data_IF_876781998966
#
_entry.id   IF_876781998966
#
_cell.length_a   1.000
_cell.length_b   1.000
_cell.length_c   1.000
_cell.angle_alpha   90.00
_cell.angle_beta   90.00
_cell.angle_gamma   90.00
#
_symmetry.space_group_name_H-M   'P 1'
#
loop_
_entity.id
_entity.type
_entity.pdbx_description
1 polymer ?
#
# COMPACT_ATOMS: atom_id res chain seq x y z
N UNK A 1 -31.99 -12.46 -10.35
CA UNK A 1 -31.14 -12.49 -10.50
C UNK A 1 -30.01 -11.49 -10.20
N UNK A 2 -29.43 -11.92 -8.68
CA UNK A 2 -28.92 -11.78 -7.82
C UNK A 2 -27.54 -11.91 -8.38
N UNK A 3 -26.57 -11.59 -8.78
CA UNK A 3 -25.81 -11.42 -9.04
C UNK A 3 -24.57 -10.86 -8.36
N UNK A 4 -23.98 -11.38 -7.06
CA UNK A 4 -23.48 -10.67 -6.01
C UNK A 4 -22.11 -9.27 -6.95
N UNK A 5 -22.74 -8.29 -6.18
CA UNK A 5 -21.95 -7.16 -6.90
C UNK A 5 -19.97 -7.09 -5.33
N UNK A 6 -19.58 -7.63 -5.46
CA UNK A 6 -18.33 -7.94 -4.87
C UNK A 6 -17.64 -6.71 -4.64
N UNK A 7 -17.59 -5.73 -3.96
CA UNK A 7 -16.51 -4.83 -4.05
C UNK A 7 -16.35 -4.22 -5.77
N UNK A 8 -17.84 -3.17 -6.20
CA UNK A 8 -17.71 -3.42 -7.38
C UNK A 8 -17.54 -4.20 -8.63
N UNK A 9 -17.22 -5.70 -8.24
CA UNK A 9 -16.57 -6.54 -9.23
C UNK A 9 -17.77 -8.09 -9.53
N UNK A 10 -18.03 -8.32 -10.03
CA UNK A 10 -19.51 -9.05 -10.63
C UNK A 10 -18.77 -10.12 -10.24
N UNK A 11 -19.27 -11.55 -9.32
CA UNK A 11 -19.10 -12.69 -9.07
C UNK A 11 -18.96 -13.85 -10.13
N UNK A 12 -17.99 -14.42 -10.06
CA UNK A 12 -17.84 -15.61 -11.11
C UNK A 12 -18.66 -16.80 -10.69
N UNK A 13 -19.33 -17.40 -11.88
CA UNK A 13 -20.35 -18.83 -11.61
C UNK A 13 -19.74 -19.52 -12.27
N UNK A 14 -19.79 -21.13 -12.28
CA UNK A 14 -19.44 -22.25 -12.95
C UNK A 14 -20.10 -21.96 -14.38
N UNK A 15 -19.46 -22.07 -15.28
CA UNK A 15 -19.31 -21.85 -16.66
C UNK A 15 -18.87 -20.38 -17.76
N UNK A 16 -18.69 -19.61 -16.48
CA UNK A 16 -17.71 -18.47 -16.81
C UNK A 16 -16.70 -18.47 -17.45
N UNK A 17 -16.38 -18.26 -18.74
CA UNK A 17 -15.12 -18.20 -19.48
C UNK A 17 -14.13 -17.40 -18.98
N UNK A 18 -12.67 -17.68 -19.27
CA UNK A 18 -11.76 -16.54 -19.34
C UNK A 18 -11.23 -15.75 -20.42
N UNK A 19 -10.26 -15.13 -20.33
CA UNK A 19 -10.09 -14.66 -21.38
C UNK A 19 -9.19 -14.92 -22.46
N UNK A 20 -8.75 -16.39 -22.68
CA UNK A 20 -8.07 -17.45 -23.11
C UNK A 20 -9.18 -18.53 -23.60
N UNK A 21 -10.68 -18.57 -23.40
CA UNK A 21 -11.90 -19.13 -24.14
C UNK A 21 -11.81 -20.35 -23.11
N UNK A 22 -10.98 -20.54 -21.69
CA UNK A 22 -11.56 -21.89 -20.70
C UNK A 22 -12.52 -21.30 -20.35
N UNK A 23 -13.59 -22.59 -20.26
CA UNK A 23 -14.77 -22.67 -19.34
C UNK A 23 -14.32 -23.32 -17.64
N UNK A 24 -14.60 -21.68 -16.65
CA UNK A 24 -14.63 -22.29 -15.54
C UNK A 24 -14.79 -23.26 -14.86
N UNK A 25 -14.82 -24.25 -13.56
CA UNK A 25 -15.68 -25.00 -12.93
C UNK A 25 -15.93 -24.76 -11.93
N UNK A 26 -17.09 -24.49 -10.68
CA UNK A 26 -17.15 -24.60 -9.47
C UNK A 26 -17.10 -26.17 -8.97
N UNK A 27 -16.15 -26.57 -7.87
CA UNK A 27 -15.82 -26.96 -6.87
C UNK A 27 -17.04 -27.65 -5.94
N UNK A 28 -17.69 -26.46 -5.47
CA UNK A 28 -18.76 -26.87 -4.95
C UNK A 28 -20.24 -26.84 -4.91
N UNK A 29 -20.32 -27.80 -5.00
CA UNK A 29 -21.81 -28.60 -5.88
C UNK A 29 -22.89 -27.90 -4.79
N UNK A 30 -23.17 -27.07 -3.69
CA UNK A 30 -24.03 -26.69 -2.83
C UNK A 30 -24.39 -25.71 -2.66
N UNK A 31 -23.80 -24.27 -3.75
CA UNK A 31 -23.58 -23.25 -3.93
C UNK A 31 -25.26 -22.81 -4.92
N UNK A 32 -25.72 -23.61 -5.38
CA UNK A 32 -26.75 -23.40 -5.94
C UNK A 32 -27.03 -21.90 -6.13
N UNK A 33 -26.88 -21.14 -7.16
CA UNK A 33 -27.86 -19.17 -6.84
C UNK A 33 -29.13 -19.30 -7.64
N UNK A 34 -29.38 -18.43 -7.45
CA UNK A 34 -30.59 -18.22 -7.96
C UNK A 34 -31.40 -19.00 -9.61
N UNK A 35 -29.99 -18.98 -10.52
CA UNK A 35 -29.81 -19.39 -11.43
C UNK A 35 -29.43 -20.75 -11.68
N UNK A 36 -29.25 -21.57 -10.59
CA UNK A 36 -29.15 -22.77 -11.06
C UNK A 36 -27.37 -22.85 -10.98
N UNK A 37 -26.50 -21.84 -11.27
CA UNK A 37 -25.08 -21.99 -11.20
C UNK A 37 -24.45 -21.97 -10.11
N UNK A 38 -23.37 -22.55 -9.79
CA UNK A 38 -22.58 -22.53 -8.28
C UNK A 38 -21.68 -21.54 -8.32
N UNK A 39 -21.36 -20.60 -7.16
CA UNK A 39 -20.71 -19.80 -7.23
C UNK A 39 -19.10 -20.40 -7.51
N UNK A 40 -18.30 -19.69 -7.82
CA UNK A 40 -16.53 -19.66 -8.40
C UNK A 40 -15.97 -19.68 -7.25
N UNK A 41 -15.11 -19.68 -6.83
CA UNK A 41 -14.20 -19.75 -5.72
C UNK A 41 -12.49 -19.73 -5.98
N UNK A 42 -11.62 -19.27 -5.21
CA UNK A 42 -10.08 -19.80 -5.37
C UNK A 42 -10.20 -21.48 -5.11
N UNK A 43 -9.06 -21.45 -6.60
CA UNK A 43 -8.50 -22.69 -6.32
C UNK A 43 -9.59 -23.75 -7.20
N UNK A 44 -10.84 -23.07 -7.59
CA UNK A 44 -11.47 -23.71 -9.05
C UNK A 44 -10.97 -24.16 -10.09
N UNK A 45 -10.99 -25.24 -10.75
CA UNK A 45 -10.36 -25.41 -11.66
C UNK A 45 -10.79 -24.94 -13.31
N UNK A 46 -10.73 -24.89 -14.19
CA UNK A 46 -11.12 -24.59 -15.73
C UNK A 46 -10.63 -25.84 -16.30
N UNK A 47 -11.71 -25.84 -17.73
CA UNK A 47 -11.16 -26.67 -18.59
C UNK A 47 -9.57 -26.24 -19.48
N UNK A 48 -9.45 -26.71 -20.47
CA UNK A 48 -7.59 -26.47 -21.18
C UNK A 48 -8.06 -25.32 -21.47
N UNK A 49 -6.56 -24.38 -21.38
CA UNK A 49 -6.59 -23.11 -21.93
C UNK A 49 -6.53 -23.20 -23.38
N UNK A 50 -7.02 -22.06 -23.95
CA UNK A 50 -6.63 -21.99 -25.43
C UNK A 50 -5.94 -21.48 -26.20
N UNK A 51 -4.74 -20.60 -25.34
CA UNK A 51 -3.45 -20.59 -25.45
C UNK A 51 -2.19 -21.62 -25.69
N UNK A 52 -2.19 -22.17 -24.04
CA UNK A 52 -1.13 -23.20 -23.80
C UNK A 52 -2.16 -24.82 -23.65
N UNK A 53 -3.12 -24.95 -23.97
CA UNK A 53 -3.64 -26.34 -23.60
C UNK A 53 -3.81 -26.70 -22.17
N UNK A 54 -3.19 -26.48 -21.29
CA UNK A 54 -3.40 -26.94 -19.91
C UNK A 54 -4.22 -26.49 -19.23
N UNK A 55 -4.89 -27.09 -18.35
CA UNK A 55 -5.79 -26.84 -17.46
C UNK A 55 -5.49 -25.68 -16.46
N UNK A 56 -6.56 -24.82 -16.14
CA UNK A 56 -6.08 -23.38 -15.16
C UNK A 56 -6.73 -23.72 -14.00
N UNK A 57 -6.59 -22.53 -13.12
CA UNK A 57 -7.28 -23.07 -11.67
C UNK A 57 -7.24 -21.01 -11.60
N UNK A 58 -8.00 -21.14 -11.04
CA UNK A 58 -8.33 -19.71 -10.58
C UNK A 58 -8.27 -19.10 -9.06
N UNK A 59 -6.51 -18.50 -8.85
CA UNK A 59 -6.03 -18.48 -8.01
C UNK A 59 -5.99 -16.44 -7.50
N UNK A 60 -6.99 -16.16 -7.95
CA UNK A 60 -8.03 -14.54 -7.29
C UNK A 60 -9.03 -15.03 -7.03
N UNK A 61 -9.31 -14.53 -5.29
CA UNK A 61 -10.54 -14.23 -5.24
C UNK A 61 -10.84 -13.00 -3.93
N UNK A 62 -12.41 -12.95 -3.83
CA UNK A 62 -11.90 -11.44 -3.05
C UNK A 62 -13.03 -12.08 -1.76
N UNK A 63 -12.07 -11.56 -0.56
CA UNK A 63 -11.97 -12.16 0.94
C UNK A 63 -13.51 -11.18 1.51
N UNK A 64 -13.59 -10.29 1.40
CA UNK A 64 -15.10 -9.72 1.29
C UNK A 64 -16.60 -10.68 1.62
N UNK A 65 -16.25 -11.71 1.15
CA UNK A 65 -17.59 -13.32 0.87
C UNK A 65 -16.86 -14.24 0.47
N UNK A 66 -17.32 -15.16 1.14
CA UNK A 66 -16.85 -16.59 1.46
C UNK A 66 -17.12 -17.74 1.27
N UNK A 67 -17.58 -18.51 0.56
CA UNK A 67 -18.34 -19.98 -0.04
C UNK A 67 -17.46 -20.91 0.90
N UNK A 68 -18.08 -21.47 2.20
CA UNK A 68 -17.33 -22.97 2.77
C UNK A 68 -15.94 -22.05 3.27
N UNK A 69 -15.62 -20.49 3.79
CA UNK A 69 -14.66 -20.15 4.02
C UNK A 69 -13.46 -19.96 2.98
N UNK A 70 -14.01 -20.26 1.56
CA UNK A 70 -13.00 -19.93 0.45
C UNK A 70 -13.30 -18.75 -0.01
N UNK A 71 -12.40 -17.63 -0.54
CA UNK A 71 -12.78 -16.85 -1.13
C UNK A 71 -13.77 -16.65 -2.49
N UNK A 72 -14.57 -15.99 -2.80
CA UNK A 72 -15.48 -16.33 -4.14
C UNK A 72 -14.50 -15.69 -4.94
N UNK A 73 -14.74 -15.95 -6.59
CA UNK A 73 -14.02 -15.68 -7.68
C UNK A 73 -14.71 -14.66 -8.06
N UNK A 74 -14.01 -13.57 -8.63
CA UNK A 74 -14.89 -11.95 -9.25
C UNK A 74 -14.31 -11.87 -10.61
N UNK A 75 -15.09 -11.02 -11.41
CA UNK A 75 -15.11 -10.78 -12.97
C UNK A 75 -12.77 -9.97 -12.28
N UNK A 76 -12.20 -10.77 -13.90
CA UNK A 76 -10.68 -10.30 -14.01
C UNK A 76 -9.88 -11.06 -12.92
N UNK A 77 -10.81 -12.15 -12.07
CA UNK A 77 -9.73 -12.85 -11.50
C UNK A 77 -8.58 -13.66 -11.92
N UNK A 78 -7.63 -13.72 -11.82
CA UNK A 78 -6.35 -14.47 -12.35
C UNK A 78 -6.49 -15.78 -12.67
N UNK A 79 -6.38 -16.73 -13.67
CA UNK A 79 -6.11 -17.74 -13.54
C UNK A 79 -5.07 -18.29 -14.22
N UNK A 80 -4.52 -18.71 -13.15
CA UNK A 80 -3.21 -19.68 -13.65
C UNK A 80 -3.27 -20.87 -14.82
N UNK A 81 -2.61 -20.87 -15.90
CA UNK A 81 -1.91 -22.13 -16.56
C UNK A 81 -0.74 -21.80 -17.38
N UNK A 82 -0.14 -22.66 -18.14
CA UNK A 82 1.06 -22.64 -18.66
C UNK A 82 1.28 -20.91 -19.50
N UNK A 83 0.42 -20.02 -19.24
CA UNK A 83 0.49 -18.86 -20.13
C UNK A 83 1.34 -18.02 -19.17
N UNK A 84 2.28 -16.69 -20.12
CA UNK A 84 2.19 -16.03 -18.96
C UNK A 84 0.92 -15.52 -17.78
N UNK A 85 1.42 -14.65 -16.20
CA UNK A 85 0.48 -14.72 -15.69
C UNK A 85 -0.13 -13.45 -15.87
N UNK A 86 -1.41 -12.89 -15.77
CA UNK A 86 -2.03 -12.00 -16.35
C UNK A 86 -3.00 -12.29 -18.15
N UNK A 87 -2.30 -12.96 -18.65
CA UNK A 87 -2.77 -13.73 -19.98
C UNK A 87 -4.28 -14.25 -19.82
N UNK A 88 -4.25 -14.78 -18.89
CA UNK A 88 -5.56 -15.68 -18.37
C UNK A 88 -6.69 -15.16 -17.50
N UNK A 89 -7.93 -14.67 -17.60
CA UNK A 89 -8.63 -13.66 -16.38
C UNK A 89 -10.03 -14.32 -16.39
N UNK A 90 -10.78 -14.46 -15.43
CA UNK A 90 -11.97 -14.34 -15.08
C UNK A 90 -12.98 -13.62 -15.83
N UNK A 91 -13.75 -13.97 -16.86
CA UNK A 91 -14.81 -12.75 -17.25
C UNK A 91 -16.14 -13.35 -16.74
N UNK A 92 -16.54 -12.91 -15.60
CA UNK A 92 -17.83 -13.05 -15.20
C UNK A 92 -18.95 -11.94 -15.85
N UNK A 93 -19.90 -12.30 -16.55
CA UNK A 93 -20.69 -11.28 -17.11
C UNK A 93 -21.94 -11.11 -16.80
N UNK A 94 -22.60 -9.73 -16.08
CA UNK A 94 -24.23 -9.11 -15.91
C UNK A 94 -24.55 -9.95 -17.13
N UNK A 95 -25.81 -10.76 -16.81
CA UNK A 95 -26.95 -11.53 -17.57
C UNK A 95 -26.88 -10.32 -18.67
N UNK A 96 -26.04 -11.03 -20.37
CA UNK A 96 -26.67 -10.96 -21.31
C UNK A 96 -25.64 -11.66 -22.00
N UNK A 97 -26.18 -12.78 -22.70
CA UNK A 97 -25.81 -13.95 -23.30
C UNK A 97 -26.33 -15.02 -23.52
N UNK A 98 -27.41 -15.34 -23.72
CA UNK A 98 -28.30 -16.23 -24.79
C UNK A 98 -27.52 -15.68 -26.01
N UNK A 99 -26.96 -16.72 -26.86
CA UNK A 99 -27.17 -16.67 -28.03
C UNK A 99 -25.54 -16.78 -28.75
N UNK A 100 -25.48 -17.55 -29.33
CA UNK A 100 -24.42 -17.94 -30.82
C UNK A 100 -23.32 -18.76 -30.76
N UNK A 101 -23.00 -20.22 -31.08
CA UNK A 101 -22.44 -20.41 -31.56
C UNK A 101 -21.01 -20.87 -32.10
N UNK A 102 -20.49 -22.04 -31.57
CA UNK A 102 -19.12 -22.67 -32.49
C UNK A 102 -18.90 -22.06 -33.38
N UNK A 103 -17.61 -21.88 -33.43
CA UNK A 103 -16.40 -21.62 -34.22
C UNK A 103 -14.66 -22.26 -34.43
N UNK A 104 -14.48 -23.39 -34.91
CA UNK A 104 -13.27 -24.15 -34.53
C UNK A 104 -12.03 -22.95 -35.19
N UNK A 105 -10.78 -23.16 -35.16
CA UNK A 105 -9.08 -22.55 -35.10
C UNK A 105 -8.50 -22.67 -36.06
N UNK A 106 -7.96 -21.80 -36.69
CA UNK A 106 -6.50 -21.63 -37.53
C UNK A 106 -5.39 -21.31 -36.88
N UNK A 107 -4.07 -21.57 -37.22
CA UNK A 107 -2.92 -20.97 -36.65
C UNK A 107 -1.95 -20.33 -37.53
N UNK A 108 -1.33 -19.08 -37.38
CA UNK A 108 -0.13 -19.13 -38.00
C UNK A 108 1.12 -18.61 -37.21
N UNK A 109 2.68 -19.24 -37.31
CA UNK A 109 3.60 -18.36 -37.24
C UNK A 109 4.19 -17.21 -36.72
N UNK A 110 5.24 -16.79 -36.33
CA UNK A 110 5.97 -15.86 -35.87
C UNK A 110 6.81 -15.02 -36.90
N UNK A 111 7.97 -14.21 -36.69
CA UNK A 111 8.41 -14.11 -35.96
C UNK A 111 9.36 -13.15 -35.06
N UNK A 112 10.92 -13.83 -34.47
CA UNK A 112 11.81 -12.79 -33.55
C UNK A 112 13.04 -11.92 -34.41
N UNK A 113 13.30 -10.91 -33.34
CA UNK A 113 14.84 -10.77 -33.56
C UNK A 113 15.77 -10.79 -32.11
N UNK A 114 17.05 -11.42 -32.58
CA UNK A 114 18.17 -12.12 -31.32
C UNK A 114 18.69 -10.60 -30.89
N UNK A 115 19.54 -11.17 -29.91
CA UNK A 115 20.89 -10.53 -28.89
C UNK A 115 22.29 -10.84 -29.36
N UNK A 116 22.93 -9.78 -29.31
CA UNK A 116 24.21 -10.00 -28.90
C UNK A 116 24.92 -9.94 -27.31
N UNK A 117 25.68 -11.08 -26.90
CA UNK A 117 26.63 -11.21 -25.41
C UNK A 117 27.76 -10.51 -26.23
N UNK A 118 28.81 -10.72 -25.22
CA UNK A 118 29.61 -11.36 -24.17
C UNK A 118 30.25 -10.09 -22.92
N UNK A 119 30.22 -10.22 -21.82
CA UNK A 119 30.97 -11.03 -21.04
C UNK A 119 30.72 -10.86 -19.28
N UNK A 120 31.01 -12.10 -18.54
CA UNK A 120 31.52 -12.20 -16.93
C UNK A 120 32.75 -12.37 -16.92
N UNK A 121 32.52 -11.81 -15.22
CA UNK A 121 33.87 -12.62 -14.54
C UNK A 121 32.84 -13.14 -12.99
N UNK A 122 32.72 -14.68 -12.47
CA UNK A 122 32.05 -15.25 -11.99
C UNK A 122 32.60 -15.27 -10.27
N UNK A 123 30.96 -15.45 -9.23
CA UNK A 123 30.86 -15.13 -8.29
C UNK A 123 30.80 -16.81 -7.58
N UNK A 124 31.55 -17.31 -6.78
CA UNK A 124 32.40 -18.08 -5.92
C UNK A 124 31.07 -18.84 -4.95
N UNK A 125 30.54 -19.98 -5.22
CA UNK A 125 30.82 -20.96 -3.92
C UNK A 125 31.11 -22.34 -4.36
N UNK A 126 31.13 -23.55 -3.35
CA UNK A 126 32.09 -24.06 -3.25
C UNK A 126 31.23 -25.61 -4.36
N UNK A 127 31.39 -26.28 -5.16
CA UNK A 127 31.00 -27.42 -5.58
C UNK A 127 31.22 -28.49 -5.18
N UNK A 128 30.23 -29.28 -4.18
CA UNK A 128 30.61 -30.34 -3.85
C UNK A 128 29.53 -31.02 -4.98
N UNK A 129 29.87 -31.91 -5.59
CA UNK A 129 29.50 -32.57 -6.92
C UNK A 129 28.58 -33.90 -6.46
N UNK A 130 27.36 -34.16 -6.44
CA UNK A 130 26.70 -35.46 -6.71
C UNK A 130 26.77 -35.46 -8.40
N UNK A 131 26.58 -36.61 -8.84
CA UNK A 131 25.96 -37.19 -10.18
C UNK A 131 25.46 -36.80 -10.64
N UNK A 132 25.20 -36.69 -12.24
CA UNK A 132 24.26 -35.64 -13.08
C UNK A 132 22.34 -36.41 -12.70
N UNK A 133 21.93 -35.66 -12.10
CA UNK A 133 20.59 -35.59 -11.40
C UNK A 133 19.80 -34.67 -11.59
N UNK A 134 18.57 -34.99 -11.97
CA UNK A 134 17.29 -33.91 -12.07
C UNK A 134 17.54 -32.89 -10.96
N UNK A 135 17.89 -31.64 -11.15
CA UNK A 135 17.42 -30.58 -10.27
C UNK A 135 16.35 -30.04 -10.38
N UNK A 136 15.32 -29.88 -9.34
CA UNK A 136 14.27 -29.08 -8.87
C UNK A 136 14.72 -27.59 -8.12
N UNK A 137 13.88 -26.38 -9.18
CA UNK A 137 14.28 -25.08 -9.05
C UNK A 137 13.39 -24.45 -9.49
N UNK A 138 12.97 -23.30 -8.62
CA UNK A 138 11.93 -22.40 -9.34
C UNK A 138 12.98 -20.69 -9.42
N UNK A 139 13.06 -19.86 -10.50
CA UNK A 139 13.34 -18.95 -10.01
C UNK A 139 12.61 -17.48 -10.55
N UNK A 140 12.46 -16.85 -9.56
CA UNK A 140 12.12 -15.33 -9.17
C UNK A 140 12.58 -14.46 -9.88
N UNK A 141 12.28 -13.26 -10.73
CA UNK A 141 12.68 -11.82 -11.05
C UNK A 141 12.39 -11.14 -10.11
N UNK A 142 12.90 -10.88 -9.11
CA UNK A 142 12.04 -9.68 -8.72
C UNK A 142 12.26 -8.22 -8.64
N UNK A 143 11.32 -6.94 -9.10
CA UNK A 143 11.40 -6.43 -9.56
C UNK A 143 10.95 -4.80 -8.55
N UNK A 144 11.58 -3.31 -8.79
CA UNK A 144 10.24 -2.26 -8.76
C UNK A 144 9.21 -1.98 -9.42
N UNK A 145 7.63 -2.19 -8.44
CA UNK A 145 6.72 -1.81 -9.73
C UNK A 145 6.47 -0.42 -10.03
N UNK A 146 7.03 0.40 -9.68
CA UNK A 146 7.09 1.58 -10.10
C UNK A 146 7.33 2.05 -11.45
N UNK A 147 9.26 1.76 -11.53
CA UNK A 147 10.43 1.55 -12.18
C UNK A 147 10.27 0.26 -12.97
N UNK A 148 9.88 -0.70 -12.83
CA UNK A 148 10.33 -2.06 -12.99
C UNK A 148 11.68 -2.31 -13.34
N UNK A 149 12.88 -2.13 -12.51
CA UNK A 149 14.04 -2.03 -12.37
C UNK A 149 14.49 -3.07 -11.13
N UNK A 150 15.25 -4.38 -11.39
CA UNK A 150 15.80 -5.33 -10.96
C UNK A 150 16.08 -4.99 -9.64
N UNK A 151 15.35 -5.62 -8.26
CA UNK A 151 15.54 -5.33 -7.19
C UNK A 151 16.67 -6.36 -6.46
N UNK A 152 18.38 -5.62 -6.49
CA UNK A 152 19.20 -6.56 -5.90
C UNK A 152 19.52 -6.56 -4.75
N UNK A 153 20.20 -7.33 -4.08
CA UNK A 153 20.46 -7.99 -2.79
C UNK A 153 19.25 -7.23 -1.86
N UNK A 154 18.09 -8.26 -2.19
CA UNK A 154 17.04 -7.59 -1.86
C UNK A 154 16.82 -9.43 -0.99
N UNK A 155 16.73 -8.84 0.05
CA UNK A 155 16.51 -10.01 1.52
C UNK A 155 14.73 -10.86 0.80
N UNK A 156 14.73 -12.06 0.79
CA UNK A 156 13.52 -12.84 0.77
C UNK A 156 13.13 -13.76 1.63
N UNK A 157 12.27 -14.64 2.12
CA UNK A 157 11.82 -15.65 2.69
C UNK A 157 10.96 -16.55 1.78
N UNK A 158 11.77 -17.94 1.57
CA UNK A 158 11.27 -18.90 0.66
C UNK A 158 10.57 -19.39 1.70
N UNK A 159 9.32 -20.32 1.71
CA UNK A 159 9.17 -21.67 1.85
C UNK A 159 8.90 -22.75 1.22
N UNK A 160 9.83 -23.78 1.11
CA UNK A 160 9.29 -24.79 0.73
C UNK A 160 9.36 -26.17 1.49
N UNK A 161 8.44 -26.89 1.03
CA UNK A 161 7.92 -28.08 1.63
C UNK A 161 7.48 -27.72 2.84
N UNK A 162 7.13 -26.69 3.39
CA UNK A 162 6.78 -26.19 5.10
C UNK A 162 7.83 -25.75 5.49
N UNK A 163 9.20 -25.67 5.09
CA UNK A 163 10.69 -25.05 5.83
C UNK A 163 10.51 -23.70 5.06
N UNK A 164 10.82 -22.99 6.01
CA UNK A 164 11.34 -21.43 5.89
C UNK A 164 12.86 -21.61 5.41
N UNK A 165 13.72 -20.87 4.42
CA UNK A 165 14.83 -20.48 4.39
C UNK A 165 15.26 -18.55 4.03
N UNK A 166 15.78 -17.91 4.34
CA UNK A 166 15.94 -16.96 3.80
C UNK A 166 17.14 -16.97 2.99
N UNK A 167 17.02 -15.92 1.82
CA UNK A 167 17.98 -15.86 0.77
C UNK A 167 18.20 -14.26 0.55
N UNK A 168 18.81 -14.11 -0.64
CA UNK A 168 18.88 -12.34 -1.06
C UNK A 168 19.06 -12.72 -2.71
N UNK A 169 18.77 -11.48 -3.40
CA UNK A 169 18.82 -11.68 -5.10
C UNK A 169 19.29 -11.31 -5.22
N UNK A 170 20.62 -11.76 -6.22
CA UNK A 170 21.85 -11.29 -6.91
C UNK A 170 21.53 -10.36 -8.08
N UNK A 171 22.93 -9.41 -8.33
CA UNK A 171 22.66 -8.09 -9.14
C UNK A 171 21.45 -7.72 -9.95
N UNK A 172 21.20 -8.78 -10.51
CA UNK A 172 19.87 -9.02 -11.22
C UNK A 172 18.67 -8.44 -11.26
N UNK A 173 18.14 -8.72 -9.49
CA UNK A 173 17.12 -9.15 -8.75
C UNK A 173 16.66 -10.42 -9.22
N UNK A 174 17.48 -11.95 -9.00
CA UNK A 174 17.11 -13.02 -9.26
C UNK A 174 17.01 -13.81 -7.76
N UNK A 175 16.21 -14.10 -7.56
CA UNK A 175 16.24 -15.13 -6.82
C UNK A 175 15.88 -16.98 -6.95
N UNK A 176 16.43 -17.87 -6.89
CA UNK A 176 16.55 -19.15 -7.16
C UNK A 176 15.95 -19.83 -6.17
N UNK A 177 15.50 -20.72 -5.94
CA UNK A 177 15.17 -21.39 -4.77
C UNK A 177 14.79 -23.21 -5.48
N UNK A 178 15.09 -23.83 -4.34
CA UNK A 178 15.37 -25.33 -5.24
C UNK A 178 13.98 -26.25 -4.21
N UNK A 179 14.16 -27.43 -4.47
CA UNK A 179 12.79 -28.10 -3.81
C UNK A 179 13.12 -29.51 -3.88
N UNK A 180 12.81 -30.30 -3.39
CA UNK A 180 13.49 -31.47 -3.17
C UNK A 180 12.67 -32.71 -4.19
N UNK A 181 11.90 -32.35 -4.27
CA UNK A 181 11.34 -33.28 -5.86
C UNK A 181 10.30 -31.95 -6.79
N UNK A 182 9.59 -32.58 -8.05
CA UNK A 182 8.96 -31.86 -8.61
C UNK A 182 7.55 -31.74 -7.90
N UNK A 183 7.54 -32.27 -7.14
CA UNK A 183 6.42 -32.04 -6.49
C UNK A 183 6.10 -30.88 -5.01
N UNK A 184 7.46 -30.32 -5.03
CA UNK A 184 7.63 -29.06 -3.99
C UNK A 184 6.98 -28.22 -4.08
N UNK A 185 6.49 -27.83 -3.16
CA UNK A 185 5.59 -26.64 -3.52
C UNK A 185 6.72 -25.00 -2.77
N UNK A 186 6.75 -24.18 -2.84
CA UNK A 186 7.55 -23.24 -3.38
C UNK A 186 6.92 -21.68 -2.39
N UNK A 187 6.60 -21.10 -1.55
CA UNK A 187 5.59 -19.72 -1.46
C UNK A 187 7.43 -19.00 -0.98
N UNK A 188 7.40 -17.79 -1.77
CA UNK A 188 8.54 -16.65 -2.13
C UNK A 188 7.74 -15.36 -1.23
N UNK A 189 8.20 -15.15 0.37
CA UNK A 189 7.93 -13.42 0.60
C UNK A 189 9.32 -12.91 0.24
N UNK A 190 8.68 -11.62 -0.41
CA UNK A 190 9.89 -10.82 -0.46
C UNK A 190 9.46 -9.57 0.97
N UNK A 191 10.94 -9.27 1.27
CA UNK A 191 11.04 -8.11 2.28
C UNK A 191 10.69 -6.56 2.06
N UNK A 192 9.77 -6.07 2.58
CA UNK A 192 9.68 -4.52 2.22
C UNK A 192 10.94 -3.55 2.58
N UNK A 193 11.02 -2.50 2.19
CA UNK A 193 12.40 -1.32 2.32
C UNK A 193 11.68 -0.20 2.85
N UNK A 194 11.81 0.43 4.03
CA UNK A 194 11.60 2.11 4.09
C UNK A 194 12.85 2.72 4.32
N UNK A 195 12.98 3.75 3.98
CA UNK A 195 13.79 4.40 3.97
C UNK A 195 14.86 4.28 5.37
N UNK A 196 14.03 3.62 6.35
CA UNK A 196 15.07 3.81 7.38
C UNK A 196 15.44 2.40 7.84
N UNK A 197 14.76 1.55 7.14
CA UNK A 197 15.41 0.12 7.48
C UNK A 197 14.69 -1.08 6.71
N UNK A 198 14.90 -2.23 6.61
CA UNK A 198 13.91 -3.45 6.23
C UNK A 198 12.67 -3.84 7.15
N UNK A 199 11.32 -4.15 6.58
CA UNK A 199 10.51 -4.07 7.15
C UNK A 199 10.55 -5.37 7.48
N UNK A 200 11.01 -5.89 8.75
CA UNK A 200 10.91 -7.33 8.22
C UNK A 200 9.51 -7.79 9.41
N UNK A 201 9.53 -7.15 10.27
CA UNK A 201 7.97 -6.95 11.26
C UNK A 201 6.27 -7.05 10.28
N UNK A 202 6.40 -7.24 8.88
CA UNK A 202 5.68 -7.05 8.10
C UNK A 202 5.64 -8.73 7.28
N UNK A 203 6.55 -9.69 7.76
CA UNK A 203 6.75 -10.71 7.46
C UNK A 203 5.75 -11.89 7.67
N UNK A 204 4.86 -11.91 7.07
CA UNK A 204 3.46 -13.36 7.26
C UNK A 204 2.51 -11.98 7.36
N UNK A 205 2.91 -10.76 7.66
CA UNK A 205 1.09 -9.77 7.81
C UNK A 205 0.59 -9.83 6.24
N UNK A 206 -0.65 -10.53 6.38
CA UNK A 206 -1.79 -10.12 5.45
C UNK A 206 -1.88 -8.68 4.67
N UNK A 207 -0.35 -8.51 4.51
CA UNK A 207 -0.53 -6.86 3.44
C UNK A 207 -0.85 -7.59 1.88
N UNK A 208 -1.20 -6.73 1.41
CA UNK A 208 -1.32 -7.06 -0.18
C UNK A 208 -0.63 -7.69 -0.93
N UNK A 209 -0.65 -9.03 -0.57
CA UNK A 209 0.62 -9.82 -0.64
C UNK A 209 1.18 -9.59 -2.24
N UNK A 210 2.82 -9.76 -1.78
CA UNK A 210 4.00 -9.87 -2.57
C UNK A 210 4.87 -11.54 -1.83
N UNK A 211 3.22 -12.51 -1.94
CA UNK A 211 3.59 -13.89 -1.51
C UNK A 211 3.02 -14.63 -2.86
N UNK A 212 4.26 -15.23 -3.75
CA UNK A 212 3.75 -15.94 -4.78
C UNK A 212 4.31 -17.17 -4.42
N UNK A 213 3.04 -18.31 -4.34
CA UNK A 213 3.10 -19.81 -4.35
C UNK A 213 3.29 -20.31 -5.63
N UNK A 214 4.25 -21.07 -6.16
CA UNK A 214 4.69 -21.67 -6.52
C UNK A 214 4.94 -23.61 -6.81
N UNK A 215 5.05 -24.10 -7.90
CA UNK A 215 6.10 -25.65 -7.93
C UNK A 215 7.42 -25.29 -8.39
N UNK A 216 8.05 -25.98 -8.21
CA UNK A 216 9.38 -25.90 -8.66
C UNK A 216 9.44 -26.58 -10.52
N UNK A 217 10.36 -26.21 -11.26
CA UNK A 217 10.74 -26.74 -12.42
C UNK A 217 11.23 -28.13 -12.48
N UNK A 218 11.26 -28.73 -13.20
CA UNK A 218 12.48 -30.06 -13.57
C UNK A 218 13.02 -29.76 -14.38
N UNK A 219 15.06 -29.10 -14.38
CA UNK A 219 15.45 -29.06 -14.64
C UNK A 219 16.76 -30.46 -15.07
N UNK A 220 16.86 -30.42 -16.48
CA UNK A 220 18.50 -31.34 -16.60
C UNK A 220 19.21 -30.18 -15.83
N UNK A 221 20.47 -31.24 -15.49
CA UNK A 221 21.67 -30.18 -15.06
C UNK A 221 22.42 -29.23 -16.15
N UNK A 222 22.79 -28.28 -15.86
CA UNK A 222 23.15 -27.16 -16.90
C UNK A 222 21.72 -26.03 -17.30
N UNK A 223 20.31 -26.42 -16.90
CA UNK A 223 19.50 -25.44 -17.79
C UNK A 223 19.18 -24.84 -16.44
N UNK A 224 18.58 -23.24 -16.70
CA UNK A 224 18.21 -22.42 -16.07
C UNK A 224 16.70 -22.10 -15.90
N UNK A 225 16.20 -22.52 -15.33
CA UNK A 225 14.17 -22.12 -15.05
C UNK A 225 13.90 -20.86 -15.30
N UNK A 226 12.50 -21.25 -15.74
CA UNK A 226 12.14 -19.78 -16.24
C UNK A 226 11.66 -18.73 -14.80
N UNK A 227 12.05 -17.36 -15.20
CA UNK A 227 11.82 -16.64 -14.06
C UNK A 227 10.60 -15.74 -14.11
N UNK A 228 9.87 -16.31 -12.96
CA UNK A 228 8.71 -15.39 -12.26
C UNK A 228 8.83 -14.36 -12.21
N UNK A 229 8.00 -12.94 -12.52
CA UNK A 229 8.51 -12.02 -12.12
C UNK A 229 6.96 -11.88 -11.23
N UNK A 230 8.46 -10.92 -9.83
CA UNK A 230 7.15 -10.68 -8.47
C UNK A 230 7.60 -9.49 -8.84
N UNK A 231 6.60 -8.25 -8.46
CA UNK A 231 6.66 -6.71 -7.95
C UNK A 231 6.69 -6.04 -7.15
N UNK A 232 7.56 -5.72 -6.67
CA UNK A 232 7.57 -4.87 -5.00
C UNK A 232 7.23 -3.41 -5.05
N UNK A 233 6.51 -2.72 -4.04
CA UNK A 233 6.20 -1.74 -4.21
C UNK A 233 6.70 -0.97 -2.59
N UNK A 234 7.77 -0.91 -2.32
CA UNK A 234 8.22 -0.76 -1.09
C UNK A 234 7.97 0.55 -0.13
N UNK A 235 7.38 1.59 -1.25
CA UNK A 235 6.57 2.36 -0.69
C UNK A 235 5.06 2.43 -0.48
N UNK A 236 4.30 1.67 -1.04
CA UNK A 236 3.00 1.28 -0.67
C UNK A 236 2.71 0.45 0.56
N UNK A 237 3.67 -0.50 0.54
CA UNK A 237 4.01 -1.61 1.70
C UNK A 237 4.44 -0.72 2.97
N UNK A 238 5.68 0.37 2.62
CA UNK A 238 5.88 1.00 3.86
C UNK A 238 4.31 2.37 4.17
N UNK A 239 3.78 2.92 3.57
CA UNK A 239 2.36 3.46 4.21
C UNK A 239 1.37 2.24 4.75
N UNK A 240 1.22 1.40 4.19
CA UNK A 240 0.50 0.08 5.22
C UNK A 240 1.02 0.14 5.98
N UNK A 241 2.60 -0.29 6.40
CA UNK A 241 3.04 -0.19 7.66
C UNK A 241 2.78 0.62 8.70
N UNK A 242 3.12 2.19 8.26
CA UNK A 242 2.24 3.12 9.37
C UNK A 242 0.89 2.72 9.42
N UNK A 243 0.03 2.33 8.79
CA UNK A 243 -1.59 2.66 8.50
C UNK A 243 -1.59 1.27 10.02
N UNK A 244 -1.16 0.51 9.60
CA UNK A 244 -1.41 -0.81 10.43
C UNK A 244 -0.67 -0.58 12.05
N UNK A 245 0.82 -0.06 11.79
CA UNK A 245 1.13 0.28 13.28
C UNK A 245 -0.01 1.19 14.09
N UNK A 246 -0.14 2.20 13.40
CA UNK A 246 -1.45 3.25 14.34
C UNK A 246 -2.42 2.43 14.88
N UNK A 247 -2.92 1.62 13.68
CA UNK A 247 -4.04 0.91 14.66
C UNK A 247 -3.63 -0.34 15.80
N UNK A 248 -2.43 -0.71 15.30
CA UNK A 248 -2.19 -1.51 16.57
C UNK A 248 -1.72 -0.57 17.71
N UNK A 249 -1.50 0.41 17.88
CA UNK A 249 -1.35 1.48 18.57
C UNK A 249 -2.67 2.23 19.46
N UNK A 250 -3.80 1.24 19.13
CA UNK A 250 -5.45 1.41 19.28
C UNK A 250 -6.08 2.77 18.60
N UNK A 251 -5.61 3.07 17.59
CA UNK A 251 -5.87 4.79 17.34
C UNK A 251 -6.63 4.13 15.46
N UNK A 252 -8.15 4.96 15.59
CA UNK A 252 -8.98 4.68 13.94
C UNK A 252 -7.72 5.72 12.86
N UNK A 253 -7.74 4.73 11.71
CA UNK A 253 -6.96 4.89 10.92
C UNK A 253 -8.04 5.30 9.23
N UNK A 254 -8.35 6.26 8.63
CA UNK A 254 -9.03 6.83 7.45
C UNK A 254 -8.34 6.94 6.59
N UNK A 255 -8.55 6.13 5.39
CA UNK A 255 -7.58 6.51 4.64
C UNK A 255 -8.31 7.21 3.55
N UNK A 256 -7.53 7.85 2.53
CA UNK A 256 -8.52 9.33 1.61
C UNK A 256 -9.32 8.63 1.22
N UNK A 257 -10.23 7.78 0.07
CA UNK A 257 -10.94 7.02 -0.31
C UNK A 257 -12.22 6.79 0.47
N UNK A 258 -12.16 6.63 1.72
CA UNK A 258 -13.00 6.44 2.67
C UNK A 258 -13.56 8.14 3.58
N UNK A 259 -12.92 9.04 3.70
CA UNK A 259 -13.53 10.54 3.78
C UNK A 259 -13.74 11.27 2.09
N UNK A 260 -13.87 10.28 1.31
CA UNK A 260 -13.90 11.15 0.30
C UNK A 260 -13.29 11.77 -0.41
N UNK A 261 -11.58 11.81 -0.10
CA UNK A 261 -10.84 13.13 -0.79
C UNK A 261 -10.95 13.63 -2.29
N UNK A 262 -11.14 14.23 -2.49
CA UNK A 262 -10.50 14.67 -4.04
C UNK A 262 -9.21 14.29 -5.07
N UNK A 263 -9.21 13.99 -6.30
CA UNK A 263 -7.78 13.72 -6.58
C UNK A 263 -7.04 14.81 -6.73
N UNK A 264 -5.18 14.60 -6.29
CA UNK A 264 -4.74 16.19 -6.68
C UNK A 264 -5.35 16.86 -8.18
N UNK A 265 -5.46 18.43 -8.15
CA UNK A 265 -5.46 18.88 -9.24
C UNK A 265 -3.90 18.62 -10.11
N UNK A 266 -2.92 17.79 -9.86
CA UNK A 266 -1.99 18.06 -10.91
C UNK A 266 -0.79 16.83 -10.14
N UNK A 267 -0.04 16.27 -11.47
CA UNK A 267 0.78 14.90 -10.63
C UNK A 267 1.85 16.01 -9.87
N UNK A 268 1.87 15.72 -8.35
CA UNK A 268 2.78 15.70 -6.99
C UNK A 268 4.46 14.98 -7.12
N UNK A 269 5.12 16.30 -6.34
CA UNK A 269 6.61 15.81 -6.68
C UNK A 269 6.51 14.87 -5.57
N UNK A 270 7.65 13.95 -5.68
CA UNK A 270 7.73 12.77 -4.97
C UNK A 270 8.30 13.26 -3.88
N UNK A 271 8.29 12.62 -2.43
CA UNK A 271 9.27 12.49 -1.31
C UNK A 271 9.25 11.96 -0.66
N UNK A 272 10.33 10.90 0.08
CA UNK A 272 9.79 10.00 0.67
C UNK A 272 11.09 9.88 1.92
N UNK A 273 12.18 10.23 1.95
CA UNK A 273 13.80 10.67 2.58
C UNK A 273 13.38 11.15 3.84
N UNK A 274 11.95 11.39 4.60
CA UNK A 274 11.76 12.21 5.63
C UNK A 274 12.75 11.78 6.90
N UNK A 275 13.15 13.03 7.56
CA UNK A 275 13.66 13.35 8.46
C UNK A 275 13.45 14.33 9.36
N UNK A 276 12.06 15.11 9.52
CA UNK A 276 11.48 15.85 10.13
C UNK A 276 10.09 16.32 10.04
N UNK A 277 9.07 16.16 11.51
CA UNK A 277 7.93 16.26 11.30
C UNK A 277 7.63 18.17 11.97
N UNK A 278 6.85 18.22 10.70
CA UNK A 278 6.07 19.37 11.39
C UNK A 278 4.37 19.22 11.75
N UNK A 279 4.31 19.99 12.80
CA UNK A 279 3.13 19.66 13.33
C UNK A 279 2.21 21.36 13.31
N UNK A 280 0.82 21.19 12.74
CA UNK A 280 0.10 22.60 12.07
C UNK A 280 -1.20 22.15 12.77
N UNK A 281 -2.28 22.85 13.03
CA UNK A 281 -3.28 23.13 13.55
C UNK A 281 -4.00 23.56 12.39
N UNK A 282 -5.38 23.28 12.53
CA UNK A 282 -6.48 23.44 10.93
C UNK A 282 -6.84 25.01 11.28
N UNK A 283 -6.80 25.66 12.12
CA UNK A 283 -6.68 27.34 12.16
C UNK A 283 -8.01 27.29 13.15
N UNK A 284 -8.41 29.10 13.35
CA UNK A 284 -9.22 29.74 14.64
C UNK A 284 -10.80 29.31 14.33
N UNK A 285 -11.04 28.84 13.22
CA UNK A 285 -12.24 28.33 12.71
C UNK A 285 -12.76 27.24 13.06
N UNK A 286 -11.64 26.20 13.35
CA UNK A 286 -12.13 24.57 13.95
C UNK A 286 -12.28 24.89 15.24
N UNK A 287 -13.37 23.62 15.51
CA UNK A 287 -13.71 23.03 16.74
C UNK A 287 -13.32 21.92 16.68
N UNK A 288 -13.19 20.78 17.75
CA UNK A 288 -13.87 19.82 17.56
C UNK A 288 -15.03 19.51 17.08
N UNK A 289 -14.83 18.38 16.07
CA UNK A 289 -15.94 17.95 15.39
C UNK A 289 -15.68 16.35 14.54
N UNK A 290 -16.77 16.22 13.65
CA UNK A 290 -16.11 15.38 12.48
C UNK A 290 -15.20 15.01 11.78
N UNK A 291 -14.11 14.19 12.21
CA UNK A 291 -12.50 14.06 10.79
C UNK A 291 -12.44 14.40 9.61
N UNK A 292 -13.98 13.60 9.14
CA UNK A 292 -14.24 13.71 7.76
C UNK A 292 -14.73 14.96 6.93
N UNK A 293 -15.54 15.59 7.56
CA UNK A 293 -15.87 17.13 7.28
C UNK A 293 -15.08 17.90 6.86
N UNK A 294 -14.06 17.88 8.44
CA UNK A 294 -12.94 18.81 8.77
C UNK A 294 -11.76 18.47 7.77
N UNK A 295 -11.98 17.05 7.43
CA UNK A 295 -10.21 16.86 6.06
C UNK A 295 -11.28 18.01 5.04
N UNK A 296 -12.33 17.65 4.49
CA UNK A 296 -13.05 17.88 3.17
C UNK A 296 -12.36 19.18 3.25
N UNK A 297 -13.02 20.31 4.33
CA UNK A 297 -13.07 21.51 4.15
C UNK A 297 -12.05 21.68 4.31
N UNK A 298 -10.90 21.36 4.86
CA UNK A 298 -9.02 21.84 4.53
C UNK A 298 -8.63 21.39 3.36
N UNK A 299 -9.19 20.49 2.34
CA UNK A 299 -8.57 20.52 1.46
C UNK A 299 -9.28 20.99 0.28
N UNK A 300 -10.46 21.13 0.33
CA UNK A 300 -11.27 22.49 -0.34
C UNK A 300 -10.97 23.90 -0.04
N UNK A 301 -10.58 24.25 1.11
CA UNK A 301 -9.75 25.55 1.53
C UNK A 301 -8.21 25.61 0.55
N UNK A 302 -7.62 24.52 0.39
CA UNK A 302 -5.84 24.22 0.07
C UNK A 302 -6.33 24.34 -1.30
N UNK A 303 -7.49 23.43 -2.36
CA UNK A 303 -7.66 23.84 -3.87
C UNK A 303 -7.91 25.27 -3.83
N UNK A 304 -9.22 25.69 -3.11
CA UNK A 304 -9.98 26.66 -3.99
C UNK A 304 -9.23 28.30 -3.90
N UNK A 305 -8.91 28.26 -2.79
CA UNK A 305 -8.10 29.79 -1.90
C UNK A 305 -6.92 29.13 -1.66
N UNK A 306 -6.16 28.90 -1.23
CA UNK A 306 -4.48 29.00 -1.04
C UNK A 306 -3.94 28.12 -2.30
N UNK A 307 -4.75 27.71 -3.41
CA UNK A 307 -4.32 27.45 -4.59
C UNK A 307 -2.85 26.28 -4.68
N UNK A 308 -3.34 25.61 -3.61
CA UNK A 308 -2.73 24.18 -3.84
C UNK A 308 -2.79 23.28 -4.58
N UNK A 309 -2.09 22.06 -4.85
CA UNK A 309 -2.83 20.97 -5.60
C UNK A 309 -3.40 19.71 -5.19
N UNK A 310 -3.17 19.76 -3.71
CA UNK A 310 -3.82 18.80 -3.13
C UNK A 310 -3.82 19.37 -1.10
N UNK A 311 -4.22 19.08 -0.25
CA UNK A 311 -4.20 18.58 1.11
C UNK A 311 -3.34 18.92 1.39
N UNK A 312 -2.48 20.30 2.11
CA UNK A 312 -1.09 20.68 2.72
C UNK A 312 -0.29 19.80 3.64
N UNK A 313 -1.11 18.54 3.99
CA UNK A 313 -0.94 17.77 5.20
C UNK A 313 -0.97 16.36 4.97
N UNK A 314 0.07 15.65 5.40
CA UNK A 314 0.03 14.32 4.72
C UNK A 314 -0.92 13.52 5.55
N UNK A 315 -1.45 14.04 7.22
CA UNK A 315 -2.10 13.63 8.44
C UNK A 315 -2.91 14.54 8.62
N UNK A 316 -4.45 14.25 9.22
CA UNK A 316 -4.90 15.23 10.13
C UNK A 316 -5.06 13.91 11.43
N UNK A 317 -5.12 14.68 12.15
CA UNK A 317 -6.16 14.08 13.52
C UNK A 317 -7.24 15.04 14.23
N UNK A 318 -8.33 13.92 14.16
CA UNK A 318 -9.59 14.52 14.98
C UNK A 318 -9.27 14.35 16.40
N UNK A 319 -10.19 14.87 17.20
CA UNK A 319 -10.21 15.32 18.68
C UNK A 319 -10.14 14.37 19.39
N UNK A 320 -10.92 13.14 18.56
CA UNK A 320 -11.40 11.67 19.47
C UNK A 320 -10.31 10.79 18.89
N UNK A 321 -8.99 11.17 18.17
CA UNK A 321 -7.38 10.76 18.22
C UNK A 321 -7.74 9.58 17.11
N UNK A 322 -8.93 10.03 15.75
CA UNK A 322 -8.47 9.55 14.36
C UNK A 322 -7.77 9.51 13.76
N UNK A 323 -6.61 8.95 13.23
CA UNK A 323 -6.07 9.87 12.15
C UNK A 323 -6.43 9.52 10.42
N UNK A 324 -6.71 10.74 9.97
CA UNK A 324 -6.76 10.64 8.44
C UNK A 324 -5.96 10.56 7.48
N UNK A 325 -5.49 9.52 6.38
CA UNK A 325 -4.40 10.17 5.42
C UNK A 325 -5.26 11.35 4.55
N UNK A 326 -4.23 12.33 4.97
CA UNK A 326 -4.21 13.38 3.71
C UNK A 326 -3.43 13.67 2.47
N UNK A 327 -2.77 14.16 2.13
CA UNK A 327 -1.49 13.90 0.99
C UNK A 327 -0.36 12.65 1.28
N UNK A 328 -0.75 11.81 0.42
CA UNK A 328 -0.02 10.53 0.06
C UNK A 328 1.16 10.56 1.11
N UNK A 329 1.51 10.31 1.42
CA UNK A 329 3.02 10.21 2.01
C UNK A 329 4.01 9.83 1.03
N UNK A 330 3.86 9.42 0.07
CA UNK A 330 5.06 8.98 -1.40
C UNK A 330 5.45 10.89 -2.14
N UNK A 331 4.79 11.62 -1.52
CA UNK A 331 4.92 12.90 -2.18
C UNK A 331 5.16 13.75 -0.87
N UNK A 332 5.81 15.03 -1.81
CA UNK A 332 6.05 16.01 -0.62
C UNK A 332 5.11 16.83 0.24
N UNK A 333 4.76 17.69 1.34
CA UNK A 333 4.02 18.26 1.39
C UNK A 333 4.14 19.48 1.31
N UNK A 334 2.68 20.33 1.67
CA UNK A 334 3.05 21.80 1.21
C UNK A 334 2.52 22.60 2.41
N UNK A 335 2.77 21.99 3.70
CA UNK A 335 2.33 22.65 5.06
C UNK A 335 3.78 24.03 5.30
N UNK A 336 4.86 23.58 5.16
CA UNK A 336 5.71 24.57 5.68
C UNK A 336 6.19 25.20 4.58
N UNK A 337 5.93 26.26 4.02
CA UNK A 337 6.46 27.36 3.03
C UNK A 337 7.90 26.91 2.98
N UNK A 338 8.39 26.90 1.65
CA UNK A 338 10.02 26.60 1.55
C UNK A 338 10.70 25.88 2.51
N UNK A 339 9.99 24.80 3.10
CA UNK A 339 10.71 24.11 3.68
C UNK A 339 9.91 22.60 3.66
N UNK A 340 9.21 21.97 3.07
CA UNK A 340 8.32 20.44 3.15
C UNK A 340 9.39 20.05 2.04
N UNK A 341 10.53 19.66 2.08
CA UNK A 341 11.39 18.71 1.77
C UNK A 341 11.92 18.01 2.36
N UNK A 342 11.55 16.88 2.40
CA UNK A 342 12.21 16.31 3.98
C UNK A 342 11.35 15.84 5.30
N UNK A 343 10.37 17.51 5.77
CA UNK A 343 9.00 17.22 6.18
C UNK A 343 7.73 16.45 6.07
N UNK A 344 7.51 15.98 6.77
CA UNK A 344 6.01 15.05 7.30
C UNK A 344 5.25 15.97 8.18
N UNK A 345 4.23 16.59 7.74
CA UNK A 345 3.23 17.45 8.13
C UNK A 345 2.05 16.76 8.36
N UNK A 346 1.85 17.05 9.69
CA UNK A 346 0.80 16.41 10.72
C UNK A 346 -0.29 17.77 10.92
N UNK A 347 -1.62 17.51 10.94
CA UNK A 347 -2.75 18.45 11.27
C UNK A 347 -3.34 18.18 12.46
N UNK A 348 -3.39 19.29 13.56
CA UNK A 348 -4.66 18.59 14.57
C UNK A 348 -5.90 19.14 14.00
N UNK A 349 -7.04 18.91 14.04
CA UNK A 349 -8.37 19.56 13.50
C UNK A 349 -9.04 20.03 14.57
N UNK A 350 -8.38 21.34 14.99
CA UNK A 350 -8.69 21.96 16.00
C UNK A 350 -7.73 23.60 16.24
N UNK A 351 -8.74 24.35 16.85
CA UNK A 351 -8.19 25.83 17.46
C UNK A 351 -7.15 25.44 18.55
N UNK A 352 -6.13 25.52 18.35
CA UNK A 352 -4.95 25.85 19.67
C UNK A 352 -4.31 26.79 19.35
N UNK A 353 -5.08 28.05 19.10
CA UNK A 353 -4.74 29.04 19.28
C UNK A 353 -5.34 30.31 20.21
N UNK A 354 -4.80 30.59 21.44
CA UNK A 354 -5.21 31.53 22.60
C UNK A 354 -6.03 32.81 21.53
N UNK A 355 -7.22 33.47 22.38
CA UNK A 355 -7.68 34.77 21.96
C UNK A 355 -6.43 35.67 21.79
N UNK A 356 -5.48 36.00 22.79
CA UNK A 356 -4.36 37.08 22.66
C UNK A 356 -3.26 36.93 21.86
N UNK A 357 -3.20 35.08 21.13
CA UNK A 357 -1.59 34.75 20.41
C UNK A 357 -2.02 35.90 19.12
N UNK A 358 -1.45 36.45 18.44
CA UNK A 358 -1.73 37.16 16.77
C UNK A 358 -2.25 38.67 16.92
N UNK A 359 -2.33 39.47 17.61
CA UNK A 359 -2.61 40.75 17.97
C UNK A 359 -3.84 41.16 16.86
N UNK A 360 -4.12 42.60 17.95
CA UNK A 360 -5.42 43.08 16.84
C UNK A 360 -6.40 43.56 17.74
N UNK A 361 -7.31 44.35 16.98
CA UNK A 361 -8.94 44.70 17.59
C UNK A 361 -9.46 43.55 18.15
N UNK A 362 -9.11 42.60 17.21
CA UNK A 362 -10.15 41.12 16.84
C UNK A 362 -10.11 40.29 18.74
N UNK A 363 -8.66 40.91 19.00
CA UNK A 363 -8.40 40.02 20.38
C UNK A 363 -9.26 40.60 21.65
N UNK A 364 -9.44 41.89 21.47
CA UNK A 364 -10.24 42.52 22.69
C UNK A 364 -11.71 42.45 22.50
N UNK A 365 -12.27 41.85 21.32
CA UNK A 365 -13.56 41.09 21.20
C UNK A 365 -14.24 39.88 21.22
N UNK A 366 -12.62 39.25 21.25
CA UNK A 366 -12.78 37.76 21.67
C UNK A 366 -12.45 37.41 23.24
N UNK A 367 -11.76 38.44 23.78
CA UNK A 367 -11.24 38.56 25.18
C UNK A 367 -12.42 39.08 25.82
N UNK A 368 -13.42 39.76 25.34
CA UNK A 368 -14.70 39.76 25.97
C UNK A 368 -15.50 38.62 25.80
N UNK A 369 -15.20 37.94 24.97
CA UNK A 369 -16.12 37.05 24.79
C UNK A 369 -16.04 35.37 25.69
N UNK A 370 -14.47 35.09 25.86
CA UNK A 370 -14.01 34.43 27.06
C UNK A 370 -14.35 34.95 28.18
N UNK A 371 -14.67 36.21 28.46
CA UNK A 371 -14.29 37.10 30.12
C UNK A 371 -16.10 36.76 30.33
N UNK A 372 -16.86 36.35 29.43
CA UNK A 372 -18.39 36.38 29.20
C UNK A 372 -18.41 34.18 29.23
N UNK A 373 -17.51 33.40 28.91
CA UNK A 373 -17.37 32.02 29.49
C UNK A 373 -17.98 31.14 28.33
N UNK A 374 -17.61 31.94 27.05
CA UNK A 374 -16.95 31.37 25.63
C UNK A 374 -15.63 31.84 25.39
N UNK A 375 -14.68 30.33 25.94
CA UNK A 375 -13.63 30.17 25.22
C UNK A 375 -14.20 30.28 23.83
N UNK A 376 -12.81 30.40 22.79
CA UNK A 376 -12.67 30.58 21.65
C UNK A 376 -11.67 29.46 21.61
N UNK A 377 -11.11 29.15 22.66
CA UNK A 377 -9.63 28.17 23.06
C UNK A 377 -10.00 27.22 22.84
N UNK A 378 -9.67 25.66 22.49
CA UNK A 378 -9.50 24.57 22.75
C UNK A 378 -8.36 23.92 23.64
N UNK A 379 -8.97 23.02 24.86
CA UNK A 379 -7.67 22.20 25.02
C UNK A 379 -7.17 21.33 24.15
N UNK A 380 -6.28 20.32 24.41
CA UNK A 380 -5.96 19.24 23.35
C UNK A 380 -6.89 18.30 24.50
N UNK A 381 -7.33 17.68 23.32
CA UNK A 381 -8.16 16.52 23.87
C UNK A 381 -6.82 15.33 24.43
N UNK A 382 -6.97 14.58 25.10
CA UNK A 382 -5.86 13.71 25.49
C UNK A 382 -5.62 12.59 24.70
N UNK A 383 -7.14 12.18 24.20
CA UNK A 383 -7.25 11.31 22.71
C UNK A 383 -6.33 11.70 21.39
N UNK A 384 -6.24 13.12 21.18
CA UNK A 384 -5.80 13.30 20.11
C UNK A 384 -4.65 13.72 20.68
N UNK A 385 -4.12 14.13 21.47
CA UNK A 385 -2.41 14.19 22.09
C UNK A 385 -1.76 12.76 21.86
N UNK A 386 -2.53 11.98 22.74
CA UNK A 386 -2.10 9.93 22.27
C UNK A 386 -2.08 9.66 21.00
N UNK A 387 -2.66 10.16 20.30
CA UNK A 387 -2.90 9.47 18.36
C UNK A 387 -1.84 10.41 17.73
N UNK A 388 -1.52 11.18 18.09
CA UNK A 388 -0.01 12.45 17.81
C UNK A 388 1.15 12.05 17.86
N UNK A 389 1.47 11.30 19.36
CA UNK A 389 2.28 11.05 20.02
C UNK A 389 2.61 9.52 19.35
N UNK A 390 1.55 8.09 19.23
CA UNK A 390 1.62 7.19 18.32
C UNK A 390 1.75 7.13 16.77
N UNK A 391 0.95 8.23 16.27
CA UNK A 391 1.63 8.02 14.72
C UNK A 391 3.27 8.56 14.43
N UNK A 392 3.42 9.85 15.39
CA UNK A 392 4.93 9.89 15.55
C UNK A 392 5.96 8.58 15.61
N UNK A 393 5.73 8.02 16.62
CA UNK A 393 6.16 6.52 16.64
C UNK A 393 5.97 5.67 15.72
N UNK A 394 5.06 5.77 15.26
CA UNK A 394 4.66 4.75 13.73
C UNK A 394 5.79 5.85 12.60
N UNK A 395 5.73 6.50 12.87
CA UNK A 395 6.64 7.32 11.35
C UNK A 395 7.90 6.98 11.72
N UNK A 396 8.43 7.14 13.00
CA UNK A 396 9.88 7.04 13.47
C UNK A 396 10.39 5.31 13.30
N UNK A 397 9.46 4.26 13.44
CA UNK A 397 9.55 3.26 13.04
C UNK A 397 10.13 2.98 11.69
N UNK A 398 9.97 3.84 10.80
CA UNK A 398 10.15 3.19 9.08
C UNK A 398 10.51 5.04 8.66
N UNK A 399 11.00 6.00 8.99
CA UNK A 399 11.41 7.22 8.61
C UNK A 399 13.03 7.28 9.98
N UNK A 400 13.87 7.61 9.23
CA UNK A 400 14.67 8.18 10.01
C UNK A 400 14.71 9.91 10.68
N UNK A 401 13.40 9.93 11.40
CA UNK A 401 12.91 11.26 11.89
C UNK A 401 13.73 11.64 13.05
N UNK A 402 14.59 12.75 12.55
CA UNK A 402 15.19 12.93 13.74
C UNK A 402 14.95 14.82 14.81
N UNK A 403 13.98 14.95 14.00
CA UNK A 403 13.75 16.53 14.68
C UNK A 403 11.99 16.49 14.41
N UNK A 404 11.11 17.62 15.21
CA UNK A 404 10.05 17.19 15.33
C UNK A 404 9.85 19.02 16.07
N UNK A 405 8.94 19.89 15.21
CA UNK A 405 8.70 21.00 15.48
C UNK A 405 7.00 21.42 15.28
N UNK A 406 6.69 22.99 15.49
CA UNK A 406 5.50 23.37 15.35
C UNK A 406 5.67 24.10 14.17
N UNK A 407 4.98 24.37 13.38
CA UNK A 407 4.87 24.91 12.26
C UNK A 407 5.94 26.36 12.20
N UNK A 408 5.65 27.39 13.10
CA UNK A 408 6.24 28.23 13.68
C UNK A 408 7.69 28.75 14.40
N UNK A 409 8.17 26.85 14.31
CA UNK A 409 10.02 27.02 14.87
C UNK A 409 10.39 26.57 13.39
N UNK A 410 9.88 26.55 12.12
CA UNK A 410 10.72 25.91 10.70
C UNK A 410 11.43 27.40 10.59
N UNK A 411 12.17 27.30 9.80
CA UNK A 411 12.94 28.78 9.36
C UNK A 411 11.92 29.48 8.28
N UNK A 412 12.58 30.86 8.95
CA UNK A 412 11.44 31.74 8.38
C UNK A 412 10.00 32.01 8.89
N UNK A 413 9.70 30.85 9.01
CA UNK A 413 7.71 30.53 9.80
C UNK A 413 7.37 32.05 10.38
N UNK A 414 7.98 31.95 11.42
CA UNK A 414 7.44 33.58 12.76
C UNK A 414 7.74 34.53 12.43
N UNK A 415 9.03 34.86 11.10
CA UNK A 415 9.25 35.85 10.96
C UNK A 415 8.14 36.48 9.92
N UNK A 416 7.75 35.55 8.85
CA UNK A 416 6.17 35.93 7.95
C UNK A 416 5.26 35.92 9.11
N UNK A 417 4.60 35.57 10.06
CA UNK A 417 4.18 35.94 11.28
C UNK A 417 3.05 34.72 11.27
N UNK A 418 3.67 33.71 10.87
CA UNK A 418 3.03 32.28 10.95
C UNK A 418 3.32 31.92 12.82
N UNK A 419 1.67 31.74 13.50
CA UNK A 419 1.38 31.36 14.81
C UNK A 419 1.28 29.75 14.86
N UNK A 420 0.94 29.12 13.75
CA UNK A 420 0.81 27.59 13.84
C UNK A 420 1.93 26.75 14.56
N UNK A 421 1.92 25.85 15.09
CA UNK A 421 0.10 25.12 15.62
C UNK A 421 -0.49 26.31 16.87
N UNK A 422 -0.06 26.94 16.77
CA UNK A 422 -0.75 27.76 17.95
C UNK A 422 -0.02 27.46 19.40
N UNK A 423 0.18 28.62 20.64
CA UNK A 423 0.48 28.44 21.63
C UNK A 423 0.62 26.97 22.62
N UNK A 424 -1.00 27.12 22.65
CA UNK A 424 -1.26 25.35 22.68
C UNK A 424 -0.98 23.91 22.55
N UNK A 425 -0.89 24.17 20.87
CA UNK A 425 -0.17 22.96 20.13
C UNK A 425 1.00 23.33 20.43
N UNK A 426 1.95 24.32 20.57
CA UNK A 426 3.36 24.09 21.37
C UNK A 426 3.51 23.40 22.78
N UNK A 427 2.51 23.30 23.41
CA UNK A 427 3.23 22.48 24.73
C UNK A 427 2.97 21.30 24.00
N UNK A 428 1.70 20.59 23.13
CA UNK A 428 2.12 19.25 22.58
C UNK A 428 3.23 18.59 21.80
N UNK A 429 3.76 19.59 20.93
CA UNK A 429 5.41 19.69 20.29
C UNK A 429 6.48 19.25 21.14
N UNK A 430 6.49 20.38 22.27
CA UNK A 430 7.31 20.39 23.50
C UNK A 430 7.46 18.99 23.91
N UNK A 431 6.06 18.35 24.75
CA UNK A 431 6.18 16.97 25.38
C UNK A 431 6.26 15.75 23.88
N UNK A 432 5.93 15.93 23.08
CA UNK A 432 6.27 14.96 22.09
C UNK A 432 7.92 14.97 22.08
N UNK A 433 8.14 15.73 21.58
CA UNK A 433 10.13 16.09 22.02
C UNK A 433 10.63 15.12 22.82
N UNK A 434 10.21 15.57 24.15
CA UNK A 434 10.79 14.72 25.22
C UNK A 434 10.66 13.30 25.44
N UNK A 435 9.04 13.12 25.03
CA UNK A 435 9.22 11.57 25.20
C UNK A 435 9.46 10.92 23.77
N UNK A 436 9.56 11.29 22.77
CA UNK A 436 10.22 10.72 21.84
C UNK A 436 12.04 11.31 21.42
N UNK A 437 12.54 12.04 21.88
CA UNK A 437 13.86 12.49 21.90
C UNK A 437 14.79 13.07 20.96
N UNK A 438 13.51 13.59 20.29
CA UNK A 438 13.61 14.25 18.58
C UNK A 438 13.71 16.03 19.37
N UNK A 439 14.90 15.80 18.27
CA UNK A 439 15.27 17.46 18.27
C UNK A 439 14.52 18.63 17.67
N UNK A 440 14.59 19.84 17.99
CA UNK A 440 13.76 20.75 17.47
C UNK A 440 14.13 20.93 16.11
N UNK A 441 13.52 22.03 14.93
CA UNK A 441 13.98 22.03 13.87
C UNK A 441 15.11 22.57 13.67
N UNK A 442 15.87 22.78 12.10
CA UNK A 442 16.78 23.86 12.09
C UNK A 442 16.70 25.14 12.23
N UNK A 443 17.65 26.01 13.08
CA UNK A 443 17.61 27.98 12.77
C UNK A 443 17.47 28.07 11.60
N UNK A 444 16.92 29.06 11.21
CA UNK A 444 17.66 29.98 9.91
C UNK A 444 18.14 30.43 9.78
#
# INVERSE_FOLDING_TARGET
>A
MTIFDINGREQGLDGDLTTTGAICHASLVQTSLEDGRMALRLGDKTSSCGVCGQVGEIVEGDDSFTWDGIPTAVHDALVLCACPPGTNRLIASRSERAGASRATPDAAAAPHPIMPTPNTPSSLYPHTTPAPGKIFARAFAIRDSETGQPLANRTFTATVDGQQKSGTTDSNGMARVEGSSADSVVSLHVMFRSPARELNELAGMTTREVTTTTRVETLIHGDTPKPMVITVNDRAATREAIIRKVRELGHGFVERSEWHAQPPKKALVRDWDYTMIALHHAGRSYSCGEGANQMQEALRTHLEEKKFDDIGYHFGIDCSGIVYEGRDIRFKASGVELYNTAVISIVLLNNLTTTEEGGGSTAWGRSVLDAIGFSTTNEIPLQQADATLNLVNALKSVFNITRLGGHKEFPRQKANGKICPGNVGMILVNLIRLKTSLNSPPEA
#
